data_IF_216064309088
#
_entry.id   IF_216064309088
#
_cell.length_a   1.000
_cell.length_b   1.000
_cell.length_c   1.000
_cell.angle_alpha   90.00
_cell.angle_beta   90.00
_cell.angle_gamma   90.00
#
_symmetry.space_group_name_H-M   'P 1'
#
loop_
_entity.id
_entity.type
_entity.pdbx_description
1 polymer ?
#
# COMPACT_ATOMS: atom_id res chain seq x y z
N UNK A 1 10.45 -17.12 -17.00
CA UNK A 1 10.41 -15.96 -17.50
C UNK A 1 12.01 -16.08 -18.12
N UNK A 2 11.88 -15.90 -19.64
CA UNK A 2 13.33 -15.88 -20.03
C UNK A 2 14.03 -14.47 -20.81
N UNK A 3 13.73 -13.52 -19.66
CA UNK A 3 14.43 -12.25 -19.98
C UNK A 3 15.67 -11.81 -19.37
N UNK A 4 16.41 -11.49 -20.53
CA UNK A 4 18.12 -11.19 -19.94
C UNK A 4 17.63 -9.64 -19.82
N UNK A 5 17.40 -9.25 -18.33
CA UNK A 5 17.69 -7.87 -17.77
C UNK A 5 19.55 -7.28 -17.71
N UNK A 6 19.71 -6.36 -18.12
CA UNK A 6 20.74 -5.55 -18.09
C UNK A 6 21.25 -5.70 -16.21
N UNK A 7 20.21 -4.75 -15.84
CA UNK A 7 20.75 -4.61 -14.47
C UNK A 7 19.39 -5.53 -12.98
N UNK A 8 20.12 -5.56 -12.13
CA UNK A 8 19.38 -6.18 -10.83
C UNK A 8 18.99 -5.09 -9.99
N UNK A 9 18.11 -4.92 -9.51
CA UNK A 9 18.54 -3.91 -7.56
C UNK A 9 18.46 -5.30 -6.67
N UNK A 10 19.85 -5.92 -5.94
CA UNK A 10 20.18 -6.60 -5.06
C UNK A 10 20.52 -5.95 -3.37
N UNK A 11 18.61 -5.99 -2.77
CA UNK A 11 18.74 -5.00 -1.54
C UNK A 11 19.25 -5.29 -0.12
N UNK A 12 19.34 -6.80 -0.22
CA UNK A 12 20.21 -7.59 0.37
C UNK A 12 20.99 -8.84 -0.30
N UNK A 13 22.55 -8.78 -0.26
CA UNK A 13 23.66 -9.45 -0.84
C UNK A 13 23.65 -11.03 -0.20
N UNK A 14 23.78 -10.57 0.91
CA UNK A 14 23.83 -11.57 1.72
C UNK A 14 22.80 -12.91 1.82
N UNK A 15 21.14 -12.30 1.62
CA UNK A 15 20.46 -13.40 0.83
C UNK A 15 21.10 -14.10 -0.12
N UNK A 16 21.18 -13.58 -0.91
CA UNK A 16 21.42 -13.74 -2.70
C UNK A 16 22.62 -15.01 -2.64
N UNK A 17 23.76 -14.65 -1.52
CA UNK A 17 25.38 -15.50 -1.81
C UNK A 17 24.95 -16.61 -0.99
N UNK A 18 23.66 -16.74 -0.05
CA UNK A 18 23.49 -17.86 0.95
C UNK A 18 22.11 -18.96 0.20
N UNK A 19 21.56 -18.07 -0.93
CA UNK A 19 20.19 -18.84 -1.53
C UNK A 19 20.85 -20.47 -1.67
N UNK A 20 21.51 -20.24 -2.38
CA UNK A 20 21.53 -21.92 -3.12
C UNK A 20 22.24 -22.93 -1.84
N UNK A 21 22.02 -22.40 -0.54
CA UNK A 21 22.37 -22.77 0.60
C UNK A 21 21.21 -23.61 1.05
N UNK A 22 19.93 -23.27 0.77
CA UNK A 22 18.69 -23.04 1.10
C UNK A 22 17.92 -23.94 -0.09
N UNK A 23 17.69 -23.17 -1.35
CA UNK A 23 17.37 -23.79 -2.36
C UNK A 23 18.19 -24.73 -3.21
N UNK A 24 18.13 -25.85 -3.25
CA UNK A 24 19.00 -26.65 -3.58
C UNK A 24 18.37 -27.86 -3.57
N UNK A 25 18.70 -29.34 -4.26
CA UNK A 25 17.92 -30.69 -4.09
C UNK A 25 18.03 -31.41 -3.07
N UNK A 26 18.69 -31.36 -2.44
CA UNK A 26 19.30 -31.71 -1.16
C UNK A 26 17.88 -31.30 -0.39
N UNK A 27 17.55 -30.06 0.10
CA UNK A 27 16.42 -29.17 0.84
C UNK A 27 14.79 -29.16 -0.36
N UNK A 28 14.82 -29.80 -1.54
CA UNK A 28 13.54 -29.43 -2.63
C UNK A 28 12.37 -30.05 -1.95
N UNK A 29 12.35 -31.36 -0.98
CA UNK A 29 11.20 -32.10 -0.56
C UNK A 29 10.70 -31.36 0.95
N UNK A 30 11.86 -30.66 1.62
CA UNK A 30 11.22 -29.49 3.02
C UNK A 30 11.29 -28.49 2.29
N UNK A 31 11.28 -27.78 1.33
CA UNK A 31 10.49 -26.97 0.52
C UNK A 31 9.38 -27.03 -0.30
N UNK A 32 9.11 -28.24 -1.09
CA UNK A 32 8.09 -28.36 -1.40
C UNK A 32 6.94 -28.62 -0.56
N UNK A 33 7.11 -29.23 1.16
CA UNK A 33 6.45 -29.66 1.82
C UNK A 33 6.16 -28.08 2.68
N UNK A 34 6.82 -27.28 2.59
CA UNK A 34 6.45 -25.85 3.35
C UNK A 34 6.14 -24.78 2.71
N UNK A 35 6.28 -24.90 1.33
CA UNK A 35 5.36 -24.55 0.15
C UNK A 35 3.76 -24.68 0.53
N UNK A 36 3.49 -26.12 0.69
CA UNK A 36 2.06 -26.88 0.75
C UNK A 36 1.54 -26.65 1.74
N UNK A 37 2.26 -26.37 2.62
CA UNK A 37 1.44 -25.66 4.36
C UNK A 37 1.47 -24.27 4.09
N UNK A 38 2.71 -23.21 3.91
CA UNK A 38 2.02 -22.22 3.07
C UNK A 38 0.76 -21.93 2.12
N UNK A 39 0.24 -22.44 1.41
CA UNK A 39 -0.52 -22.42 0.23
C UNK A 39 -1.83 -23.07 1.05
N UNK A 40 -1.80 -23.91 2.09
CA UNK A 40 -3.03 -24.37 2.71
C UNK A 40 -3.22 -23.56 4.08
N UNK A 41 -2.67 -22.62 4.47
CA UNK A 41 -2.55 -21.58 5.10
C UNK A 41 -3.15 -20.06 4.48
N UNK A 42 -2.47 -19.87 3.40
CA UNK A 42 -3.21 -18.96 2.59
C UNK A 42 -4.71 -18.88 2.06
N UNK A 43 -5.17 -20.44 1.27
CA UNK A 43 -6.36 -20.49 1.24
C UNK A 43 -7.61 -20.78 2.39
N UNK A 44 -6.76 -21.11 3.96
CA UNK A 44 -7.76 -21.83 5.11
C UNK A 44 -9.07 -20.68 5.03
N UNK A 45 -8.99 -19.15 4.60
CA UNK A 45 -9.82 -18.24 4.94
C UNK A 45 -11.24 -18.80 4.09
N UNK A 46 -11.03 -19.05 2.58
CA UNK A 46 -11.82 -19.88 1.84
C UNK A 46 -12.15 -21.03 1.12
N UNK A 47 -11.71 -21.89 2.42
CA UNK A 47 -12.28 -23.58 2.75
C UNK A 47 -12.82 -23.77 3.14
N UNK A 48 -13.57 -24.83 4.31
CA UNK A 48 -14.18 -24.87 5.12
C UNK A 48 -14.25 -24.06 6.70
N UNK A 49 -14.86 -24.24 7.27
CA UNK A 49 -15.02 -23.28 8.18
C UNK A 49 -13.63 -24.11 9.87
N UNK A 50 -13.58 -25.09 9.37
CA UNK A 50 -13.09 -26.14 10.35
C UNK A 50 -11.58 -25.95 10.12
N UNK A 51 -11.37 -25.73 8.63
CA UNK A 51 -9.46 -25.19 8.01
C UNK A 51 -9.68 -23.87 8.68
N UNK A 52 -10.69 -22.89 8.51
CA UNK A 52 -10.58 -21.32 8.95
C UNK A 52 -10.56 -21.25 10.64
N UNK A 53 -11.06 -22.21 11.63
CA UNK A 53 -10.95 -21.95 12.60
C UNK A 53 -9.67 -22.46 13.26
N UNK A 54 -9.68 -23.78 12.62
CA UNK A 54 -7.46 -24.56 12.60
C UNK A 54 -6.52 -23.60 12.58
N UNK A 55 -6.18 -22.84 11.40
CA UNK A 55 -5.22 -21.97 11.20
C UNK A 55 -5.51 -20.73 11.96
N UNK A 56 -6.83 -20.03 12.15
CA UNK A 56 -7.09 -19.05 13.14
C UNK A 56 -6.35 -19.08 14.08
N UNK A 57 -6.49 -20.43 14.82
CA UNK A 57 -5.61 -21.01 16.13
C UNK A 57 -4.41 -21.06 16.17
N UNK A 58 -4.25 -20.89 15.31
CA UNK A 58 -2.32 -20.80 15.25
C UNK A 58 -1.78 -19.57 15.86
N UNK A 59 -2.42 -18.46 14.81
CA UNK A 59 -2.46 -16.86 14.76
C UNK A 59 -2.60 -16.52 16.20
N UNK A 60 -3.79 -16.85 17.01
CA UNK A 60 -3.90 -16.74 17.98
C UNK A 60 -3.14 -17.15 19.00
N UNK A 61 -2.80 -18.21 18.60
CA UNK A 61 -1.04 -18.54 19.84
C UNK A 61 -0.32 -17.54 19.94
N UNK A 62 0.25 -17.05 18.15
CA UNK A 62 1.09 -16.10 17.93
C UNK A 62 1.24 -14.83 18.23
N UNK A 63 -0.17 -14.54 18.07
CA UNK A 63 -0.76 -12.75 18.49
C UNK A 63 -1.10 -12.43 20.19
N UNK A 64 -1.15 -13.48 20.77
CA UNK A 64 -1.69 -13.43 22.30
C UNK A 64 -3.21 -13.56 22.19
N UNK A 65 -4.02 -13.39 20.95
CA UNK A 65 -5.45 -13.33 20.93
C UNK A 65 -6.40 -14.18 21.65
N UNK A 66 -7.63 -13.74 22.18
CA UNK A 66 -8.14 -14.73 23.22
C UNK A 66 -9.79 -15.60 22.09
N UNK A 67 -9.62 -14.74 21.17
CA UNK A 67 -11.05 -15.73 20.03
C UNK A 67 -10.73 -15.42 18.79
N UNK A 68 -11.70 -16.32 17.96
CA UNK A 68 -10.76 -16.01 16.53
C UNK A 68 -11.87 -14.79 16.42
N UNK A 69 -11.44 -14.48 14.53
CA UNK A 69 -12.21 -13.25 14.03
C UNK A 69 -13.59 -14.23 13.94
N UNK A 70 -14.91 -13.66 13.56
CA UNK A 70 -15.97 -13.94 13.17
C UNK A 70 -16.00 -14.20 11.53
N UNK A 71 -16.65 -15.10 11.26
CA UNK A 71 -16.53 -15.09 9.87
C UNK A 71 -16.98 -13.94 9.18
N UNK A 72 -18.28 -13.25 9.57
CA UNK A 72 -18.32 -11.98 8.70
C UNK A 72 -17.63 -11.41 8.69
N UNK A 73 -17.09 -11.08 9.81
CA UNK A 73 -15.61 -10.22 9.81
C UNK A 73 -14.61 -10.56 8.58
N UNK A 74 -14.57 -11.91 8.77
CA UNK A 74 -13.29 -12.93 7.83
C UNK A 74 -13.75 -12.25 6.27
N UNK A 75 -14.74 -12.68 6.15
CA UNK A 75 -15.61 -12.36 4.56
C UNK A 75 -15.22 -11.09 4.50
N UNK A 76 -15.94 -10.24 5.18
CA UNK A 76 -15.62 -8.26 4.73
C UNK A 76 -14.32 -7.95 4.43
N UNK A 77 -13.08 -8.49 5.56
CA UNK A 77 -11.84 -7.99 5.00
C UNK A 77 -11.46 -8.75 4.41
N UNK A 78 -12.14 -9.92 3.82
CA UNK A 78 -11.33 -10.32 2.40
C UNK A 78 -11.91 -9.64 1.47
N UNK A 79 -13.41 -9.38 1.41
CA UNK A 79 -14.09 -8.53 0.00
C UNK A 79 -13.28 -7.06 -0.11
N UNK A 80 -12.93 -6.62 0.91
CA UNK A 80 -12.68 -5.57 1.05
C UNK A 80 -11.31 -5.11 0.27
N UNK A 81 -10.10 -6.36 0.86
CA UNK A 81 -8.97 -6.37 0.44
C UNK A 81 -9.03 -6.70 -1.29
N UNK A 82 -9.53 -6.94 -1.70
CA UNK A 82 -9.77 -8.06 -3.02
C UNK A 82 -9.93 -6.98 -3.66
N UNK A 83 -11.03 -6.29 -3.78
CA UNK A 83 -11.62 -5.31 -4.22
C UNK A 83 -11.24 -3.78 -3.83
N UNK A 84 -10.36 -3.59 -2.96
CA UNK A 84 -9.78 -2.16 -2.31
C UNK A 84 -9.61 -1.19 -3.10
N UNK A 85 -9.07 -1.16 -4.38
CA UNK A 85 -9.23 0.02 -5.22
C UNK A 85 -10.72 0.39 -5.84
N UNK A 86 -11.95 -0.47 -6.08
CA UNK A 86 -12.77 -0.10 -6.13
C UNK A 86 -13.85 0.35 -5.13
N UNK A 87 -13.43 -0.13 -4.00
CA UNK A 87 -13.65 0.57 -2.06
C UNK A 87 -13.54 1.89 -2.23
N UNK A 88 -11.98 2.12 -2.51
CA UNK A 88 -11.17 3.23 -2.16
C UNK A 88 -11.74 4.25 -3.10
N UNK A 89 -12.30 4.16 -4.37
CA UNK A 89 -13.11 5.43 -5.15
C UNK A 89 -14.08 5.66 -4.75
N UNK A 90 -14.93 4.53 -3.97
CA UNK A 90 -16.19 4.49 -3.38
C UNK A 90 -16.47 5.26 -1.97
N UNK A 91 -15.17 4.92 -1.39
CA UNK A 91 -15.61 5.39 -0.07
C UNK A 91 -14.63 6.92 0.30
N UNK A 92 -13.88 7.28 -0.95
CA UNK A 92 -13.08 8.82 -1.17
C UNK A 92 -14.08 9.38 -1.68
N UNK A 93 -15.48 9.23 -2.76
CA UNK A 93 -16.03 10.19 -3.42
C UNK A 93 -17.01 10.20 -2.49
N UNK A 94 -17.74 9.27 -1.59
CA UNK A 94 -19.16 9.14 -0.30
C UNK A 94 -18.37 10.02 0.70
N UNK A 95 -17.38 9.68 1.60
CA UNK A 95 -16.87 10.44 2.57
C UNK A 95 -15.85 11.35 3.21
N UNK A 96 -15.12 11.93 1.82
CA UNK A 96 -14.32 12.76 1.89
C UNK A 96 -14.42 13.87 0.84
N UNK A 97 -14.96 13.71 -0.65
CA UNK A 97 -15.28 14.58 -1.23
C UNK A 97 -14.04 15.55 -1.45
N UNK A 98 -14.60 16.53 -2.58
CA UNK A 98 -13.15 16.71 -3.75
C UNK A 98 -13.52 18.53 -2.43
N UNK A 99 -13.94 18.99 -1.63
CA UNK A 99 -13.73 20.20 -1.02
C UNK A 99 -12.73 19.53 0.35
N UNK A 100 -12.67 18.37 0.76
CA UNK A 100 -11.63 18.41 1.59
C UNK A 100 -10.48 18.37 1.05
N UNK A 101 -10.28 17.48 -0.50
CA UNK A 101 -9.45 17.21 -1.14
C UNK A 101 -8.51 18.44 -1.22
N UNK A 102 -8.89 19.21 -1.61
CA UNK A 102 -8.63 20.83 -2.28
C UNK A 102 -7.88 21.60 -0.85
N UNK A 103 -8.83 21.67 0.34
CA UNK A 103 -7.97 22.22 1.64
C UNK A 103 -6.85 21.52 1.78
N UNK A 104 -7.06 20.17 2.41
CA UNK A 104 -5.73 19.54 2.25
C UNK A 104 -4.63 19.46 1.96
N UNK A 105 -4.93 19.59 0.19
CA UNK A 105 -3.90 19.79 -0.98
C UNK A 105 -3.40 21.44 -0.39
N UNK A 106 -4.30 22.11 -0.52
CA UNK A 106 -3.87 23.73 0.08
C UNK A 106 -3.16 24.14 1.37
N UNK A 107 -3.25 22.80 2.48
CA UNK A 107 -2.36 22.89 3.79
C UNK A 107 -0.59 22.39 3.18
N UNK A 108 -0.73 21.19 2.58
CA UNK A 108 0.47 20.38 2.11
C UNK A 108 1.05 21.28 1.50
N UNK A 109 0.59 22.31 0.38
CA UNK A 109 1.74 23.30 -0.34
C UNK A 109 2.28 24.55 0.33
N UNK A 110 1.15 24.42 1.42
CA UNK A 110 1.60 25.71 2.21
C UNK A 110 3.02 25.46 3.55
N UNK A 111 2.77 24.13 3.96
CA UNK A 111 4.10 23.21 4.95
C UNK A 111 4.77 23.19 3.46
N UNK A 112 4.95 22.83 1.91
CA UNK A 112 6.21 22.56 1.33
C UNK A 112 6.81 23.76 1.46
N UNK A 113 6.29 25.32 1.02
CA UNK A 113 6.63 25.79 1.38
C UNK A 113 7.29 26.29 2.40
N UNK A 114 6.77 26.34 3.64
CA UNK A 114 7.23 26.44 4.94
C UNK A 114 9.25 25.61 4.85
N UNK A 115 8.61 24.69 4.24
CA UNK A 115 9.96 23.51 4.48
C UNK A 115 11.31 24.37 3.14
N UNK A 116 10.45 24.41 2.36
CA UNK A 116 11.48 25.12 1.11
C UNK A 116 12.40 26.49 1.87
N UNK A 117 11.40 27.42 2.14
CA UNK A 117 12.21 28.37 3.04
C UNK A 117 13.15 28.27 4.60
N UNK A 118 13.49 27.06 4.95
CA UNK A 118 13.80 26.74 5.69
C UNK A 118 15.01 25.48 5.45
N UNK A 119 14.93 25.26 4.15
CA UNK A 119 16.02 24.73 3.28
C UNK A 119 17.02 25.91 2.66
N UNK A 120 16.71 26.67 2.31
CA UNK A 120 16.92 27.56 2.22
C UNK A 120 17.95 28.87 2.94
N UNK A 121 17.63 28.43 3.96
CA UNK A 121 18.58 28.88 4.71
C UNK A 121 19.34 28.20 6.02
N UNK A 122 19.14 27.10 5.42
CA UNK A 122 19.91 25.53 6.16
C UNK A 122 21.44 25.84 6.26
N UNK A 123 22.31 26.29 7.35
CA UNK A 123 23.11 26.71 7.39
C UNK A 123 24.51 25.38 8.05
N UNK A 124 23.91 24.08 8.35
CA UNK A 124 24.70 22.72 7.98
C UNK A 124 24.74 21.84 6.76
N UNK A 125 23.90 21.90 5.83
CA UNK A 125 24.15 21.40 4.46
C UNK A 125 25.06 22.27 3.62
N UNK A 126 25.74 21.74 2.42
CA UNK A 126 25.93 22.37 1.63
C UNK A 126 25.58 23.20 0.46
N UNK A 127 25.83 23.66 -0.05
CA UNK A 127 25.17 24.62 -1.48
C UNK A 127 24.57 23.56 -2.50
N UNK A 128 25.17 22.47 -2.49
CA UNK A 128 24.80 21.33 -3.72
C UNK A 128 23.66 20.56 -2.75
N UNK A 129 24.00 19.84 -2.12
CA UNK A 129 23.05 19.52 -1.19
C UNK A 129 21.88 19.93 -0.65
N UNK A 130 22.12 20.65 -0.46
CA UNK A 130 20.33 21.80 -0.01
C UNK A 130 19.63 22.25 -1.80
N UNK A 131 20.73 22.77 -2.76
CA UNK A 131 19.44 22.83 -4.06
C UNK A 131 18.90 21.56 -4.14
N UNK A 132 19.72 20.17 -4.42
CA UNK A 132 19.03 19.06 -4.47
C UNK A 132 17.81 18.13 -3.81
N UNK A 133 18.14 19.29 -2.17
CA UNK A 133 17.23 18.62 -1.65
C UNK A 133 15.96 19.57 -1.57
N UNK A 134 15.85 20.96 -1.95
CA UNK A 134 15.07 21.81 -2.73
C UNK A 134 14.37 21.06 -4.16
N UNK A 135 15.17 20.71 -5.10
CA UNK A 135 14.92 20.03 -6.16
C UNK A 135 13.48 18.71 -6.03
N UNK A 136 14.22 18.01 -5.15
CA UNK A 136 13.15 16.55 -4.70
C UNK A 136 12.51 17.23 -3.99
N UNK A 137 11.97 18.35 -3.09
CA UNK A 137 11.03 18.57 -2.78
C UNK A 137 9.62 19.11 -3.83
N UNK A 138 10.55 19.99 -4.80
CA UNK A 138 9.88 20.45 -5.57
C UNK A 138 9.55 19.54 -6.75
N UNK A 139 9.74 18.73 -6.94
CA UNK A 139 9.31 17.38 -7.65
C UNK A 139 8.33 16.45 -6.74
N UNK A 140 8.80 16.62 -5.73
CA UNK A 140 7.86 15.65 -4.90
C UNK A 140 5.84 15.64 -5.27
N UNK A 141 5.53 14.82 -6.04
CA UNK A 141 4.12 14.38 -5.81
C UNK A 141 3.34 14.52 -4.57
N UNK A 142 1.87 14.64 -5.06
CA UNK A 142 1.19 14.55 -3.54
C UNK A 142 -0.01 13.88 -3.86
N UNK A 143 -0.68 13.10 -3.06
CA UNK A 143 -1.85 12.29 -3.18
C UNK A 143 -2.51 12.56 -2.18
N UNK A 144 -4.08 13.07 -2.42
CA UNK A 144 -4.70 13.11 -1.25
C UNK A 144 -6.46 12.44 -1.30
N UNK A 145 -6.32 12.02 -0.41
CA UNK A 145 -7.99 11.30 -0.42
C UNK A 145 -7.97 10.00 -1.16
N UNK A 146 -8.13 10.08 -2.52
CA UNK A 146 -8.20 8.73 -2.87
C UNK A 146 -8.36 8.96 -4.75
N UNK A 147 -7.93 7.23 -5.26
CA UNK A 147 -7.85 7.96 -6.44
C UNK A 147 -8.66 8.34 -7.37
N UNK A 148 -8.59 8.96 -8.57
CA UNK A 148 -9.95 9.32 -9.37
C UNK A 148 -10.53 8.20 -9.88
N UNK A 149 -10.17 7.36 -10.48
CA UNK A 149 -10.76 5.86 -10.95
C UNK A 149 -10.24 4.75 -10.49
N UNK A 150 -10.94 3.58 -10.98
CA UNK A 150 -10.69 2.07 -10.46
C UNK A 150 -9.67 1.85 -11.34
N UNK A 151 -8.77 1.11 -10.93
CA UNK A 151 -6.81 0.56 -11.74
C UNK A 151 -7.68 -0.48 -12.99
N UNK A 152 -7.04 -0.04 -14.25
CA UNK A 152 -7.27 -0.46 -15.39
C UNK A 152 -6.98 -1.78 -15.52
N UNK A 153 -6.40 -2.30 -14.70
CA UNK A 153 -6.08 -3.88 -14.74
C UNK A 153 -7.70 -4.45 -13.61
N UNK A 154 -7.51 -3.70 -12.74
CA UNK A 154 -9.19 -4.31 -11.93
C UNK A 154 -10.47 -4.22 -13.10
N UNK A 155 -10.44 -3.55 -14.10
CA UNK A 155 -11.39 -3.47 -15.20
C UNK A 155 -11.53 -4.37 -15.89
N UNK A 156 -10.23 -4.81 -16.55
CA UNK A 156 -10.12 -5.99 -16.90
C UNK A 156 -10.28 -7.66 -16.63
N UNK A 157 -10.21 -7.30 -15.24
CA UNK A 157 -10.86 -8.72 -14.30
C UNK A 157 -12.08 -9.27 -14.80
N UNK A 158 -12.49 -10.46 -15.12
CA UNK A 158 -13.80 -10.97 -15.61
C UNK A 158 -13.66 -12.07 -14.38
N UNK A 159 -14.65 -12.27 -13.52
CA UNK A 159 -15.27 -13.32 -12.77
C UNK A 159 -16.40 -13.89 -13.10
N UNK A 160 -16.20 -15.30 -13.29
CA UNK A 160 -17.56 -16.09 -13.66
C UNK A 160 -18.23 -16.48 -11.98
N UNK A 161 -19.58 -16.04 -11.71
CA UNK A 161 -20.23 -16.06 -10.38
C UNK A 161 -20.51 -17.10 -10.21
N UNK A 162 -20.63 -18.34 -10.76
CA UNK A 162 -21.25 -19.39 -10.67
C UNK A 162 -19.62 -20.50 -9.90
N UNK A 163 -18.69 -19.77 -10.42
CA UNK A 163 -17.52 -20.46 -9.55
C UNK A 163 -17.32 -20.19 -8.04
N UNK A 164 -17.09 -21.25 -7.01
CA UNK A 164 -16.92 -21.45 -5.80
C UNK A 164 -15.95 -20.31 -5.18
N UNK A 165 -16.13 -19.31 -3.92
CA UNK A 165 -15.05 -18.02 -3.43
C UNK A 165 -13.48 -18.58 -3.64
N UNK A 166 -13.17 -19.76 -3.27
CA UNK A 166 -12.11 -20.55 -3.57
C UNK A 166 -11.23 -20.48 -4.89
N UNK A 167 -12.39 -20.96 -6.15
CA UNK A 167 -11.75 -20.57 -7.37
C UNK A 167 -11.98 -19.93 -7.41
N UNK A 168 -12.81 -18.48 -7.18
CA UNK A 168 -12.29 -17.08 -7.87
C UNK A 168 -11.53 -16.15 -7.01
N UNK A 169 -10.93 -16.48 -6.25
CA UNK A 169 -9.78 -16.28 -5.25
C UNK A 169 -8.71 -16.66 -6.35
N UNK A 170 -8.01 -17.60 -6.77
CA UNK A 170 -7.33 -18.35 -7.50
C UNK A 170 -7.23 -17.83 -9.24
N UNK A 171 -8.35 -17.33 -9.34
CA UNK A 171 -8.72 -16.56 -10.73
C UNK A 171 -7.67 -15.36 -10.64
N UNK A 172 -8.20 -14.44 -9.67
CA UNK A 172 -8.02 -12.93 -9.31
C UNK A 172 -6.45 -13.09 -8.76
N UNK A 173 -5.81 -14.10 -8.30
CA UNK A 173 -4.31 -14.10 -7.95
C UNK A 173 -3.85 -14.84 -9.43
N UNK A 174 -4.25 -15.70 -10.19
CA UNK A 174 -3.65 -16.24 -11.01
C UNK A 174 -3.56 -14.42 -12.28
N UNK A 175 -5.04 -13.89 -12.38
CA UNK A 175 -5.21 -12.67 -13.20
C UNK A 175 -3.82 -11.83 -12.97
N UNK A 176 -4.05 -11.34 -11.29
CA UNK A 176 -3.12 -10.28 -10.67
C UNK A 176 -1.24 -10.50 -11.68
N UNK A 177 -0.80 -12.01 -10.95
CA UNK A 177 0.00 -12.75 -12.03
C UNK A 177 0.81 -12.22 -13.34
N UNK A 178 -0.58 -12.58 -13.79
CA UNK A 178 -0.58 -12.35 -15.67
C UNK A 178 0.25 -11.20 -16.22
N UNK A 179 -1.50 -9.91 -15.15
CA UNK A 179 -1.01 -8.96 -15.16
C UNK A 179 0.31 -8.36 -15.08
N UNK A 180 0.74 -8.25 -14.15
CA UNK A 180 2.03 -8.02 -13.26
C UNK A 180 2.91 -8.18 -14.49
N UNK A 181 3.05 -9.80 -14.69
CA UNK A 181 4.18 -10.13 -16.35
C UNK A 181 4.10 -9.20 -17.39
N UNK A 182 2.91 -8.77 -17.71
CA UNK A 182 2.28 -8.65 -19.40
C UNK A 182 2.94 -7.48 -19.24
N UNK A 183 2.90 -6.60 -18.56
CA UNK A 183 3.30 -5.02 -17.74
C UNK A 183 4.64 -4.76 -17.25
N UNK A 184 5.18 -5.81 -17.58
CA UNK A 184 6.49 -5.84 -16.49
C UNK A 184 7.51 -5.22 -16.93
N UNK A 185 7.16 -4.68 -18.62
CA UNK A 185 8.56 -3.61 -19.05
C UNK A 185 7.99 -1.93 -19.52
N UNK A 186 6.87 -2.12 -18.75
CA UNK A 186 6.22 -0.77 -18.93
C UNK A 186 7.12 0.08 -18.03
N UNK A 187 7.16 1.37 -17.88
CA UNK A 187 7.19 2.01 -17.38
C UNK A 187 7.16 2.70 -16.32
N UNK A 188 7.60 2.44 -14.91
CA UNK A 188 7.02 2.62 -13.59
C UNK A 188 5.99 4.06 -13.75
N UNK A 189 4.22 3.97 -13.63
CA UNK A 189 3.93 5.58 -13.30
C UNK A 189 3.82 5.98 -12.37
N UNK A 190 4.35 6.69 -12.48
CA UNK A 190 4.50 7.69 -11.01
C UNK A 190 3.69 8.38 -10.49
N UNK A 191 2.56 8.76 -11.19
CA UNK A 191 1.10 9.27 -11.04
C UNK A 191 0.30 8.18 -10.42
N UNK A 192 0.51 6.92 -10.35
CA UNK A 192 -0.43 6.26 -9.86
C UNK A 192 -0.66 5.72 -8.62
N UNK A 193 -1.56 6.15 -8.00
CA UNK A 193 -2.21 6.27 -6.58
C UNK A 193 -1.60 4.52 -5.74
N UNK A 194 -1.37 4.58 -4.62
CA UNK A 194 -0.65 3.27 -3.95
C UNK A 194 -1.26 3.36 -2.35
N UNK A 195 -1.76 1.66 -2.17
CA UNK A 195 -2.62 1.60 -1.30
C UNK A 195 -4.15 1.88 -0.66
N UNK A 196 -4.68 2.01 -0.47
CA UNK A 196 -6.25 1.99 -0.20
C UNK A 196 -6.46 3.45 0.39
N UNK A 197 -7.43 4.24 0.12
CA UNK A 197 -7.97 4.95 0.46
C UNK A 197 -8.22 5.27 1.81
N UNK A 198 -9.34 4.33 2.58
CA UNK A 198 -9.48 3.82 3.66
C UNK A 198 -8.46 3.60 4.64
N UNK A 199 -7.54 3.21 4.31
CA UNK A 199 -6.72 3.29 5.28
C UNK A 199 -5.85 4.45 6.42
N UNK A 200 -5.81 3.96 7.53
CA UNK A 200 -5.76 5.33 8.55
C UNK A 200 -4.04 5.30 8.37
N UNK A 201 -3.21 5.92 7.68
CA UNK A 201 -2.04 6.42 7.68
C UNK A 201 -2.15 7.34 6.64
N UNK A 202 -0.51 7.47 6.46
CA UNK A 202 0.16 8.60 5.66
C UNK A 202 1.17 7.57 5.14
N UNK A 203 2.01 8.07 4.07
CA UNK A 203 3.15 7.16 3.67
C UNK A 203 3.86 8.43 2.61
N UNK A 204 5.28 8.00 2.59
CA UNK A 204 6.03 8.23 1.75
C UNK A 204 6.78 7.69 0.56
N UNK A 205 6.57 7.85 -0.48
CA UNK A 205 7.07 6.63 -1.15
C UNK A 205 8.40 7.30 -1.93
N UNK A 206 9.92 6.39 -1.78
CA UNK A 206 10.36 7.01 -2.39
C UNK A 206 10.71 6.16 -3.96
N UNK A 207 10.37 5.39 -4.46
CA UNK A 207 10.43 5.13 -5.66
C UNK A 207 9.74 6.08 -6.47
N UNK A 208 8.74 6.51 -6.31
CA UNK A 208 8.01 7.97 -7.25
C UNK A 208 8.19 8.91 -6.22
N UNK A 209 8.79 9.53 -5.49
CA UNK A 209 9.04 10.62 -4.49
C UNK A 209 7.75 11.15 -4.37
N UNK A 210 6.93 10.40 -4.20
CA UNK A 210 5.01 11.23 -3.59
C UNK A 210 5.29 10.81 -2.18
N UNK A 211 4.45 11.37 -1.88
CA UNK A 211 3.27 11.42 -0.57
C UNK A 211 1.84 11.37 -0.45
N UNK A 212 1.65 10.54 0.52
CA UNK A 212 0.37 10.13 0.03
C UNK A 212 -0.65 9.81 1.77
N UNK A 213 -2.21 10.57 1.42
CA UNK A 213 -2.49 10.79 2.65
C UNK A 213 -4.14 10.32 2.25
N UNK A 214 -4.53 9.04 2.31
CA UNK A 214 -5.96 8.27 2.62
C UNK A 214 -6.95 9.08 2.74
N UNK A 215 -8.04 9.16 2.52
CA UNK A 215 -9.27 9.84 3.30
C UNK A 215 -9.25 9.51 4.66
N UNK A 216 -9.35 7.47 4.77
CA UNK A 216 -9.10 7.39 6.05
C UNK A 216 -8.68 7.80 6.99
N UNK A 217 -7.43 8.82 7.08
CA UNK A 217 -6.51 9.60 8.05
C UNK A 217 -7.06 10.61 8.00
N UNK A 218 -7.13 10.94 7.03
CA UNK A 218 -8.45 12.52 6.86
C UNK A 218 -9.40 12.78 7.37
N UNK A 219 -9.56 12.04 8.68
CA UNK A 219 -10.92 12.38 9.82
C UNK A 219 -10.44 12.90 10.90
N UNK A 220 -11.46 13.17 11.56
CA UNK A 220 -11.38 13.36 13.18
C UNK A 220 -10.69 12.24 13.91
N UNK A 221 -9.60 12.37 14.80
CA UNK A 221 -9.28 13.93 15.32
C UNK A 221 -8.06 14.20 14.78
N UNK A 222 -7.94 14.32 13.22
CA UNK A 222 -6.48 14.43 12.48
C UNK A 222 -6.96 15.87 11.50
N UNK A 223 -8.28 15.29 11.30
CA UNK A 223 -8.65 16.82 10.45
C UNK A 223 -10.29 16.40 10.40
N UNK A 224 -10.62 17.97 10.33
CA UNK A 224 -12.12 18.19 9.82
C UNK A 224 -12.37 19.36 8.77
N UNK A 225 -12.94 19.43 7.73
CA UNK A 225 -13.30 21.04 7.51
C UNK A 225 -13.86 21.87 8.20
N UNK A 226 -14.65 21.52 9.13
CA UNK A 226 -15.50 22.68 10.07
C UNK A 226 -14.54 22.62 11.64
N UNK A 227 -13.52 22.37 11.41
CA UNK A 227 -12.88 22.60 12.28
C UNK A 227 -11.91 23.67 12.47
N UNK A 228 -11.07 24.52 13.52
CA UNK A 228 -10.47 25.48 13.02
C UNK A 228 -9.26 25.33 12.13
N UNK A 229 -8.58 25.87 11.54
CA UNK A 229 -7.39 25.65 11.00
C UNK A 229 -6.13 25.32 11.44
N UNK A 230 -6.21 26.23 12.84
CA UNK A 230 -5.14 25.47 13.87
C UNK A 230 -5.11 24.29 14.01
N UNK A 231 -6.61 23.67 14.26
CA UNK A 231 -6.78 22.54 15.01
C UNK A 231 -5.71 21.70 13.71
N UNK A 232 -6.52 21.83 12.41
CA UNK A 232 -5.98 20.90 11.36
C UNK A 232 -4.23 20.99 10.92
N UNK A 233 -3.57 22.09 11.66
CA UNK A 233 -2.66 22.52 11.61
C UNK A 233 -1.41 21.42 12.57
N UNK A 234 -2.40 21.61 13.65
CA UNK A 234 -2.05 20.60 14.98
C UNK A 234 -2.12 19.38 14.84
N UNK A 235 -3.40 18.67 14.12
CA UNK A 235 -3.61 17.40 13.55
C UNK A 235 -3.13 16.67 12.48
N UNK A 236 -3.81 17.04 11.59
CA UNK A 236 -2.93 16.48 10.17
C UNK A 236 -1.49 16.90 9.38
N UNK A 237 -1.29 18.33 10.09
CA UNK A 237 -0.13 19.21 9.59
C UNK A 237 0.99 18.59 10.41
N UNK A 238 1.03 17.80 11.32
CA UNK A 238 1.99 17.35 11.89
C UNK A 238 2.30 16.13 11.08
N UNK A 239 1.70 15.43 10.57
CA UNK A 239 1.48 14.18 9.74
C UNK A 239 2.01 14.36 8.47
N UNK A 240 1.77 15.58 8.16
CA UNK A 240 1.91 16.09 6.38
C UNK A 240 3.59 16.44 6.70
N UNK A 241 3.86 16.81 7.61
CA UNK A 241 5.53 17.40 7.99
C UNK A 241 6.14 16.39 8.25
N UNK A 242 5.86 14.94 9.02
CA UNK A 242 6.26 14.23 9.34
C UNK A 242 6.83 13.35 7.73
N UNK A 243 5.80 13.34 6.72
CA UNK A 243 5.80 12.25 5.35
C UNK A 243 6.63 13.09 4.57
N UNK A 244 6.64 14.60 4.92
CA UNK A 244 7.56 15.52 4.23
C UNK A 244 9.24 15.63 4.60
N UNK A 245 9.09 14.84 5.81
CA UNK A 245 10.64 14.60 6.67
C UNK A 245 11.38 13.38 5.96
N UNK A 246 10.98 12.85 5.42
CA UNK A 246 11.23 11.22 4.76
C UNK A 246 11.93 11.28 3.63
N UNK A 247 11.73 12.49 2.89
CA UNK A 247 11.49 12.45 1.50
C UNK A 247 13.65 12.93 1.71
#
# INVERSE_FOLDING_TARGET
MGRDLETINVPNTKYFENYSKVVNQDNFSKIKSWMLVQEAMAASNSLTEDYRLNFQSINMAIMGTQKPISKEDTVYEMSVNLFSDVMSVYYGRKYFGEEAKTDVTGMIDKIKNVYRGRLQQNDWLTEETRNKAIEKLDKMKVFVGYQEDVDPGTKELHLDPNKSFFELSEDIAQFGRRYTIDHFDEPIDKNKWSGSAFDINAYYNPESNSINFPAGILQAPFYDKNQSTEKNYGGIGVVIGHEITHA
#
